data_IF_321123868624
#
_entry.id   IF_321123868624
#
_cell.length_a   1.000
_cell.length_b   1.000
_cell.length_c   1.000
_cell.angle_alpha   90.00
_cell.angle_beta   90.00
_cell.angle_gamma   90.00
#
_symmetry.space_group_name_H-M   'P 1'
#
loop_
_entity.id
_entity.type
_entity.pdbx_description
1 polymer ?
#
# COMPACT_ATOMS: atom_id res chain seq x y z
N UNK A 1 -9.32 3.88 21.91
CA UNK A 1 -8.56 2.95 20.68
C UNK A 1 -7.58 3.91 20.32
N UNK A 2 -6.38 3.48 20.44
CA UNK A 2 -5.11 3.87 19.88
C UNK A 2 -5.61 3.69 18.47
N UNK A 3 -5.70 4.71 17.98
CA UNK A 3 -5.29 4.64 16.22
C UNK A 3 -4.42 3.58 15.69
N UNK A 4 -4.37 2.27 14.78
CA UNK A 4 -3.15 2.13 14.13
C UNK A 4 -1.78 2.96 13.91
N UNK A 5 -2.24 4.12 13.29
CA UNK A 5 -1.47 4.94 12.37
C UNK A 5 -0.80 6.06 13.60
N UNK A 6 -1.06 5.71 14.63
CA UNK A 6 -0.54 6.62 15.46
C UNK A 6 0.50 5.89 16.20
N UNK A 7 0.37 4.85 16.44
CA UNK A 7 1.77 3.52 16.90
C UNK A 7 2.03 3.79 15.60
N UNK A 8 2.21 3.36 13.99
CA UNK A 8 2.98 3.43 13.00
C UNK A 8 4.11 4.79 12.84
N UNK A 9 3.37 5.81 13.44
CA UNK A 9 4.26 7.06 13.65
C UNK A 9 4.77 7.11 14.25
N UNK A 10 5.03 6.71 15.93
CA UNK A 10 5.74 6.78 16.82
C UNK A 10 6.64 5.86 16.78
N UNK A 11 6.40 4.92 16.12
CA UNK A 11 7.62 3.76 15.84
C UNK A 11 8.89 4.02 14.43
N UNK A 12 7.48 4.88 13.69
CA UNK A 12 9.13 5.06 12.87
C UNK A 12 9.61 6.39 13.05
N UNK A 13 8.83 7.00 13.88
CA UNK A 13 10.19 8.13 14.68
C UNK A 13 10.95 7.79 15.37
N UNK A 14 10.90 6.59 16.26
CA UNK A 14 11.60 6.35 16.97
C UNK A 14 12.85 5.71 16.57
N UNK A 15 12.16 4.74 14.97
CA UNK A 15 13.65 4.38 14.28
C UNK A 15 14.26 4.65 13.86
N UNK A 16 13.67 6.03 13.24
CA UNK A 16 15.12 7.10 12.25
C UNK A 16 15.61 7.81 13.21
N UNK A 17 15.11 8.12 14.89
CA UNK A 17 16.02 8.49 15.62
C UNK A 17 17.36 7.52 16.03
N UNK A 18 16.83 6.25 16.28
CA UNK A 18 17.66 5.13 16.57
C UNK A 18 19.08 5.12 15.12
N UNK A 19 18.97 4.79 14.56
CA UNK A 19 19.20 5.21 13.15
C UNK A 19 20.64 5.50 13.03
N UNK A 20 20.04 6.80 13.08
CA UNK A 20 20.96 7.70 12.84
C UNK A 20 21.80 8.71 14.63
N UNK A 21 21.65 7.64 15.58
CA UNK A 21 22.68 7.32 16.28
C UNK A 21 22.64 8.49 17.53
N UNK A 22 20.61 9.10 17.65
CA UNK A 22 20.46 9.76 18.60
C UNK A 22 19.86 8.73 19.85
N UNK A 23 20.85 9.44 21.10
CA UNK A 23 20.21 8.51 22.20
C UNK A 23 18.19 9.45 22.95
N UNK A 24 18.01 8.34 22.58
CA UNK A 24 16.12 8.71 23.19
C UNK A 24 16.07 8.10 24.75
N UNK A 25 16.62 9.41 25.56
CA UNK A 25 16.43 9.13 26.72
C UNK A 25 15.21 8.86 27.11
N UNK A 26 15.04 7.80 27.49
CA UNK A 26 13.91 6.87 28.24
C UNK A 26 12.77 7.96 28.33
N UNK A 27 11.64 7.37 27.03
CA UNK A 27 10.36 7.99 27.22
C UNK A 27 9.19 7.36 27.42
N UNK A 28 8.55 7.70 28.78
CA UNK A 28 7.35 7.05 28.97
C UNK A 28 5.91 7.20 28.57
N UNK A 29 5.68 6.74 27.71
CA UNK A 29 3.95 6.76 27.38
C UNK A 29 3.02 7.98 27.68
N UNK A 30 2.55 8.78 27.20
CA UNK A 30 1.37 9.63 27.82
C UNK A 30 0.82 9.23 26.95
N UNK A 31 -0.32 10.01 27.19
CA UNK A 31 -2.03 10.10 26.87
C UNK A 31 -1.90 10.19 25.43
N UNK A 32 -2.74 10.25 24.41
CA UNK A 32 -2.73 10.06 22.81
C UNK A 32 -2.83 11.36 22.45
N UNK A 33 -3.34 12.48 22.97
CA UNK A 33 -3.15 14.20 22.49
C UNK A 33 -1.67 14.58 22.42
N UNK A 34 -1.11 14.39 23.02
CA UNK A 34 0.46 14.89 23.15
C UNK A 34 1.58 14.08 22.48
N UNK A 35 1.27 12.87 22.19
CA UNK A 35 2.25 12.13 21.37
C UNK A 35 2.40 11.99 19.71
N UNK A 36 1.47 12.96 19.58
CA UNK A 36 1.64 13.86 17.90
C UNK A 36 2.29 14.95 18.15
N UNK A 37 1.96 15.63 18.80
CA UNK A 37 2.33 16.90 19.21
C UNK A 37 3.90 16.65 19.44
N UNK A 38 4.37 15.98 20.44
CA UNK A 38 5.54 15.74 20.78
C UNK A 38 6.58 15.22 19.42
N UNK A 39 5.91 13.84 18.16
CA UNK A 39 6.30 13.49 17.49
C UNK A 39 6.93 14.60 16.60
N UNK A 40 5.65 15.45 16.23
CA UNK A 40 6.23 16.93 15.54
C UNK A 40 7.06 17.45 15.87
N UNK A 41 6.87 18.09 17.43
CA UNK A 41 8.58 18.75 17.69
C UNK A 41 9.86 17.85 17.82
N UNK A 42 9.86 16.80 18.02
CA UNK A 42 10.89 15.93 17.61
C UNK A 42 11.12 15.81 16.06
N UNK A 43 10.65 15.65 15.10
CA UNK A 43 10.84 16.24 13.95
C UNK A 43 11.18 17.51 13.70
N UNK A 44 10.55 18.63 14.07
CA UNK A 44 11.23 19.98 13.35
C UNK A 44 12.60 19.57 14.56
N UNK A 45 12.96 19.47 15.50
CA UNK A 45 14.19 19.36 16.15
C UNK A 45 15.07 18.95 15.18
N UNK A 46 15.02 17.49 15.17
CA UNK A 46 16.25 16.61 13.95
C UNK A 46 15.98 17.54 12.89
N UNK A 47 14.89 17.87 12.27
CA UNK A 47 15.27 18.60 11.06
C UNK A 47 16.56 20.20 11.14
N UNK A 48 16.88 20.52 12.39
CA UNK A 48 17.81 21.49 12.12
C UNK A 48 19.31 21.10 13.14
N UNK A 49 19.08 19.62 13.06
CA UNK A 49 20.65 19.05 13.32
C UNK A 49 21.13 18.61 11.67
N UNK A 50 20.62 18.97 10.69
CA UNK A 50 20.97 18.48 9.95
C UNK A 50 21.55 17.22 9.71
N UNK A 51 21.51 16.66 8.72
CA UNK A 51 21.35 15.19 7.81
C UNK A 51 21.50 15.02 6.96
N UNK A 52 22.58 13.76 6.53
CA UNK A 52 21.85 13.79 4.61
C UNK A 52 20.50 13.85 3.98
N UNK A 53 20.89 13.28 2.85
CA UNK A 53 19.42 13.55 1.97
C UNK A 53 18.88 12.59 2.33
N UNK A 54 19.00 12.06 2.77
CA UNK A 54 17.98 10.18 3.08
C UNK A 54 16.93 10.86 4.42
N UNK A 55 17.96 11.19 5.38
CA UNK A 55 17.54 11.78 6.60
C UNK A 55 16.45 12.99 6.66
N UNK A 56 16.84 13.66 5.89
CA UNK A 56 15.70 14.66 5.43
C UNK A 56 14.59 14.54 4.81
N UNK A 57 14.45 13.58 3.32
CA UNK A 57 13.52 12.67 2.93
C UNK A 57 12.44 12.05 4.15
N UNK A 58 13.44 11.39 5.26
CA UNK A 58 12.90 10.72 6.07
C UNK A 58 12.04 12.16 6.88
N UNK A 59 12.77 12.72 7.12
CA UNK A 59 11.82 13.54 8.02
C UNK A 59 10.56 14.32 8.04
N UNK A 60 11.11 15.09 6.49
CA UNK A 60 10.06 15.60 5.77
C UNK A 60 8.95 14.87 5.44
N UNK A 61 9.41 13.36 4.93
CA UNK A 61 8.07 12.75 4.83
C UNK A 61 7.17 12.48 6.59
N UNK A 62 7.92 11.92 7.40
CA UNK A 62 7.07 11.40 8.39
C UNK A 62 6.59 13.33 9.39
N UNK A 63 7.02 14.08 8.81
CA UNK A 63 6.09 15.09 9.32
C UNK A 63 5.01 15.82 8.42
N UNK A 64 4.69 15.26 7.29
CA UNK A 64 3.87 15.24 6.29
C UNK A 64 2.78 13.86 6.91
N UNK A 65 3.45 13.03 7.08
CA UNK A 65 2.10 11.83 7.73
C UNK A 65 1.75 12.32 9.08
N UNK A 66 2.85 13.44 10.10
CA UNK A 66 2.03 13.83 11.14
C UNK A 66 1.27 14.58 11.03
N UNK A 67 0.77 15.38 9.82
CA UNK A 67 0.01 16.42 9.53
C UNK A 67 -1.41 16.18 9.00
N UNK A 68 -1.20 14.73 8.29
CA UNK A 68 -2.36 14.48 7.21
C UNK A 68 -2.78 13.05 7.90
N UNK A 69 -2.29 12.14 8.87
CA UNK A 69 -2.68 10.71 9.44
C UNK A 69 -4.53 10.78 9.95
N UNK A 70 -4.72 11.62 10.37
CA UNK A 70 -6.34 11.68 11.00
C UNK A 70 -7.15 11.51 9.79
N UNK A 71 -7.04 11.78 8.80
CA UNK A 71 -7.89 11.36 7.24
C UNK A 71 -7.25 10.15 6.53
N UNK A 72 -6.09 9.68 7.18
CA UNK A 72 -5.65 8.24 6.43
C UNK A 72 -6.08 6.88 6.53
N UNK A 73 -6.56 5.85 6.03
CA UNK A 73 -6.70 4.98 6.43
C UNK A 73 -5.87 3.64 6.22
N UNK A 74 -4.68 4.04 5.32
CA UNK A 74 -3.84 2.87 5.12
C UNK A 74 -3.10 2.43 6.56
N UNK A 75 -2.57 1.06 5.36
CA UNK A 75 -1.87 0.18 7.34
C UNK A 75 -0.66 1.18 7.18
N UNK A 76 0.53 1.64 6.93
CA UNK A 76 1.72 1.98 6.96
C UNK A 76 2.10 3.34 5.96
N UNK A 77 0.87 3.98 5.70
CA UNK A 77 1.06 5.62 5.31
C UNK A 77 0.85 5.42 4.14
N UNK A 78 0.34 4.20 3.14
CA UNK A 78 0.47 4.40 1.77
C UNK A 78 -0.17 5.06 0.82
N UNK A 79 -1.25 6.00 1.62
CA UNK A 79 -2.02 6.86 0.97
C UNK A 79 -0.98 8.14 1.37
N UNK A 80 -0.55 8.45 2.28
CA UNK A 80 0.21 9.45 2.59
C UNK A 80 1.83 9.76 1.93
N UNK A 81 2.43 8.76 1.93
CA UNK A 81 3.44 8.83 0.72
C UNK A 81 3.02 9.13 -0.77
N UNK A 82 1.89 8.62 -1.12
CA UNK A 82 1.45 9.18 -2.55
C UNK A 82 1.15 10.28 -2.55
N UNK A 83 0.50 11.09 -1.53
CA UNK A 83 0.15 12.33 -1.60
C UNK A 83 1.30 13.29 -1.13
N UNK A 84 2.51 12.47 -0.20
CA UNK A 84 3.67 13.68 -0.54
C UNK A 84 4.35 13.57 -1.70
N UNK A 85 4.71 12.08 -2.39
CA UNK A 85 5.27 12.34 -3.40
C UNK A 85 4.58 13.18 -4.57
N UNK A 86 3.38 12.95 -4.56
CA UNK A 86 2.52 13.83 -5.76
C UNK A 86 2.41 15.20 -5.56
N UNK A 87 2.95 15.94 -4.54
CA UNK A 87 2.54 17.28 -3.88
C UNK A 87 1.24 17.57 -3.51
N UNK A 88 0.53 16.73 -3.26
CA UNK A 88 -1.00 16.98 -2.22
C UNK A 88 -1.86 16.96 -3.73
N UNK A 89 -1.25 15.98 -4.76
CA UNK A 89 -2.50 16.46 -6.08
C UNK A 89 -3.97 15.21 -5.66
N UNK A 90 -4.87 16.46 -6.65
CA UNK A 90 -6.00 16.63 -6.79
C UNK A 90 -6.31 15.46 -7.86
N UNK A 91 -7.51 14.71 -8.29
CA UNK A 91 -8.25 14.31 -9.09
C UNK A 91 -7.12 13.37 -10.59
N UNK A 92 -6.55 12.94 -9.24
CA UNK A 92 -5.62 11.69 -9.68
C UNK A 92 -6.79 10.62 -9.99
N UNK A 93 -5.78 9.33 -10.48
CA UNK A 93 -6.19 8.03 -10.66
C UNK A 93 -5.43 6.94 -10.52
N UNK A 94 -5.99 6.14 -9.29
CA UNK A 94 -5.94 5.11 -8.67
C UNK A 94 -5.96 3.78 -9.29
N UNK A 95 -5.15 2.47 -8.89
CA UNK A 95 -6.04 0.79 -9.01
C UNK A 95 -5.18 0.21 -7.76
N UNK A 96 -6.21 -0.33 -6.92
CA UNK A 96 -6.37 -0.90 -5.86
C UNK A 96 -6.17 -2.51 -5.87
N UNK A 97 -5.85 -3.57 -5.83
CA UNK A 97 -5.90 -4.67 -5.41
C UNK A 97 -5.73 -5.12 -3.85
N UNK A 98 -6.76 -5.94 -3.38
CA UNK A 98 -6.91 -6.47 -1.71
C UNK A 98 -7.24 -5.21 -1.58
N UNK A 99 -8.85 -4.82 -2.43
CA UNK A 99 -9.24 -3.42 -1.56
C UNK A 99 -10.55 -3.96 -0.09
N UNK A 100 -10.67 -5.08 0.14
CA UNK A 100 -11.36 -5.83 1.22
C UNK A 100 -12.83 -4.76 1.03
N UNK A 101 -13.01 -4.44 2.56
CA UNK A 101 -14.41 -3.76 2.47
C UNK A 101 -14.24 -2.20 1.47
N UNK A 102 -13.16 -1.77 1.07
CA UNK A 102 -12.81 -0.33 1.02
C UNK A 102 -12.78 0.41 1.93
N UNK A 103 -12.54 0.57 3.07
CA UNK A 103 -12.40 1.43 4.54
C UNK A 103 -11.15 1.14 5.69
N UNK A 104 -10.98 0.02 5.93
CA UNK A 104 -10.44 -0.41 7.02
C UNK A 104 -9.10 -0.90 5.49
N UNK A 105 -8.16 -0.50 6.23
CA UNK A 105 -6.08 -0.07 6.27
C UNK A 105 -6.48 -0.04 4.65
N UNK A 106 -7.74 0.64 3.82
CA UNK A 106 -7.58 0.63 2.31
C UNK A 106 -6.19 1.84 2.05
N UNK A 107 -5.68 1.50 1.54
CA UNK A 107 -4.59 2.71 0.23
C UNK A 107 -5.07 3.87 -0.26
N UNK A 108 -6.31 3.43 -0.94
CA UNK A 108 -7.16 4.77 -1.72
C UNK A 108 -7.83 5.54 -1.22
N UNK A 109 -8.63 4.95 -0.08
CA UNK A 109 -9.56 5.41 0.65
C UNK A 109 -9.65 7.51 1.11
N UNK A 110 -8.71 7.38 1.01
CA UNK A 110 -8.30 8.79 1.31
C UNK A 110 -8.02 9.94 0.00
N UNK A 111 -7.38 8.96 -0.90
CA UNK A 111 -7.78 9.44 -2.06
C UNK A 111 -8.45 9.88 -2.86
N UNK A 112 -9.85 8.98 -2.97
CA UNK A 112 -10.96 9.43 -3.46
C UNK A 112 -11.75 10.47 -2.57
N UNK A 113 -12.06 10.25 -1.20
CA UNK A 113 -13.03 11.18 -0.37
C UNK A 113 -12.55 12.23 -0.41
N UNK A 114 -11.27 11.95 0.01
CA UNK A 114 -10.45 14.12 0.22
C UNK A 114 -9.87 14.58 -0.77
N UNK A 115 -9.33 13.47 -1.66
CA UNK A 115 -7.98 14.52 -2.92
C UNK A 115 -9.29 14.29 -3.89
N UNK A 116 -10.43 14.11 -4.22
CA UNK A 116 -11.31 13.61 -5.19
C UNK A 116 -10.72 12.44 -6.60
N UNK A 117 -9.86 11.81 -5.82
CA UNK A 117 -9.08 10.83 -7.13
C UNK A 117 -10.31 9.92 -7.31
N UNK A 118 -10.74 8.65 -8.97
CA UNK A 118 -11.02 8.18 -9.50
C UNK A 118 -10.48 6.92 -9.66
N UNK A 119 -10.60 5.96 -9.54
CA UNK A 119 -9.82 4.50 -10.10
C UNK A 119 -10.39 3.36 -9.60
N UNK A 120 -9.97 2.39 -10.05
CA UNK A 120 -10.58 0.72 -10.06
C UNK A 120 -10.01 0.11 -8.47
N UNK A 121 -10.79 -0.65 -7.90
CA UNK A 121 -10.91 -1.33 -6.78
C UNK A 121 -10.92 -3.12 -7.31
N UNK A 122 -9.74 -3.88 -6.99
CA UNK A 122 -10.43 -5.32 -7.34
C UNK A 122 -10.63 -5.80 -5.93
N UNK A 123 -11.69 -6.85 -5.32
CA UNK A 123 -11.50 -7.43 -4.71
C UNK A 123 -12.14 -9.03 -5.01
N UNK A 124 -11.50 -9.87 -5.11
CA UNK A 124 -12.39 -11.45 -5.91
C UNK A 124 -12.97 -12.00 -4.49
N UNK A 125 -12.87 -11.79 -3.34
CA UNK A 125 -13.82 -12.40 -2.50
C UNK A 125 -14.31 -11.77 -2.02
N UNK A 126 -15.97 -13.18 -1.98
CA UNK A 126 -17.12 -12.23 -2.18
C UNK A 126 -17.70 -12.01 -0.55
N UNK A 127 -16.88 -12.00 0.36
CA UNK A 127 -17.56 -11.66 1.82
C UNK A 127 -17.41 -10.11 1.53
N UNK A 128 -16.35 -9.53 1.13
CA UNK A 128 -15.90 -8.01 0.86
C UNK A 128 -16.86 -7.48 0.08
N UNK A 129 -17.20 -7.58 -1.32
CA UNK A 129 -18.55 -7.26 -1.89
C UNK A 129 -19.67 -6.09 -1.74
N UNK A 130 -20.07 -6.63 -0.56
CA UNK A 130 -21.52 -5.77 -0.49
C UNK A 130 -21.12 -4.69 0.30
N UNK A 131 -20.21 -4.88 0.97
CA UNK A 131 -19.57 -3.86 1.85
C UNK A 131 -18.74 -2.83 0.92
N UNK A 132 -17.91 -3.29 -0.02
CA UNK A 132 -17.34 -2.56 -0.53
C UNK A 132 -17.79 -1.50 -1.63
N UNK A 133 -19.00 -2.20 -2.15
CA UNK A 133 -19.76 -1.27 -3.28
C UNK A 133 -20.66 -0.79 -2.27
N UNK A 134 -21.27 -0.55 -1.21
CA UNK A 134 -21.76 0.47 -0.54
C UNK A 134 -20.69 1.30 0.21
N UNK A 135 -19.22 1.49 0.48
CA UNK A 135 -18.35 2.61 0.84
C UNK A 135 -17.82 2.98 -0.23
N UNK A 136 -17.81 2.05 -1.46
CA UNK A 136 -16.47 3.38 -2.36
C UNK A 136 -17.77 3.58 -3.36
N UNK A 137 -17.38 4.72 -4.10
CA UNK A 137 -17.97 4.82 -5.60
C UNK A 137 -17.14 4.70 -6.76
N UNK A 138 -16.19 4.23 -6.75
CA UNK A 138 -14.77 3.43 -7.90
C UNK A 138 -15.99 2.62 -8.75
N UNK A 139 -15.06 2.28 -9.70
CA UNK A 139 -15.50 1.22 -10.36
C UNK A 139 -14.73 -0.02 -9.51
N UNK A 140 -15.47 -0.87 -9.59
CA UNK A 140 -15.17 -2.57 -8.83
C UNK A 140 -15.14 -3.74 -9.54
N UNK A 141 -14.08 -4.55 -9.15
CA UNK A 141 -13.55 -5.61 -10.27
C UNK A 141 -13.69 -6.69 -9.35
N UNK A 142 -14.18 -7.54 -9.54
CA UNK A 142 -14.38 -8.82 -8.82
C UNK A 142 -14.05 -9.71 -8.91
N UNK A 143 -13.17 -9.90 -10.40
CA UNK A 143 -12.54 -11.11 -10.71
C UNK A 143 -10.73 -10.97 -10.40
N UNK A 144 -10.46 -11.96 -10.04
CA UNK A 144 -9.33 -11.54 -9.74
C UNK A 144 -8.17 -10.94 -10.46
N UNK A 145 -7.65 -10.27 -9.95
CA UNK A 145 -6.28 -9.76 -10.76
C UNK A 145 -5.50 -11.03 -10.96
N UNK A 146 -4.55 -11.29 -11.89
CA UNK A 146 -3.67 -12.24 -12.56
C UNK A 146 -2.60 -12.12 -13.31
N UNK A 147 -1.90 -12.85 -13.80
CA UNK A 147 -0.99 -12.79 -15.16
C UNK A 147 -1.83 -13.08 -16.29
N UNK A 148 -3.00 -13.78 -16.40
CA UNK A 148 -3.46 -14.13 -17.93
C UNK A 148 -5.11 -13.89 -17.94
N UNK A 149 -5.87 -13.37 -18.53
CA UNK A 149 -7.25 -13.21 -18.71
C UNK A 149 -8.22 -14.53 -19.21
N UNK A 150 -9.54 -14.87 -18.55
CA UNK A 150 -9.62 -16.02 -18.54
C UNK A 150 -9.74 -16.96 -18.24
N UNK A 151 -8.49 -17.29 -17.13
CA UNK A 151 -8.47 -18.70 -16.40
C UNK A 151 -9.29 -18.58 -15.17
N UNK A 152 -9.72 -19.75 -14.85
CA UNK A 152 -10.22 -20.08 -13.51
C UNK A 152 -9.19 -20.35 -12.43
N UNK A 153 -9.31 -19.83 -11.52
CA UNK A 153 -8.43 -20.58 -10.11
C UNK A 153 -9.59 -20.75 -8.67
N UNK A 154 -9.17 -21.57 -8.20
CA UNK A 154 -9.41 -21.75 -6.63
C UNK A 154 -8.85 -20.84 -5.55
N UNK A 155 -9.47 -20.28 -5.24
CA UNK A 155 -9.51 -19.22 -4.19
C UNK A 155 -9.47 -19.41 -2.95
N UNK A 156 -9.19 -18.68 -1.90
CA UNK A 156 -9.29 -19.71 -0.42
C UNK A 156 -9.60 -18.87 0.53
N UNK A 157 -11.00 -18.23 0.84
CA UNK A 157 -11.23 -17.46 1.34
C UNK A 157 -10.98 -17.73 3.44
N UNK A 158 -10.62 -17.21 3.76
CA UNK A 158 -10.48 -17.54 5.14
C UNK A 158 -10.99 -17.08 6.24
N UNK A 159 -11.50 -17.81 7.72
CA UNK A 159 -11.74 -17.27 8.25
C UNK A 159 -11.66 -15.95 8.96
N UNK A 160 -10.15 -15.18 8.97
CA UNK A 160 -10.41 -14.25 8.72
C UNK A 160 -9.98 -13.50 7.25
N UNK A 161 -10.70 -12.76 6.93
CA UNK A 161 -10.90 -13.00 5.29
C UNK A 161 -9.78 -11.65 4.60
N UNK A 162 -9.31 -11.10 5.36
CA UNK A 162 -8.50 -10.18 4.91
C UNK A 162 -6.98 -10.99 4.90
N UNK A 163 -7.19 -12.41 5.20
CA UNK A 163 -5.89 -12.82 5.37
C UNK A 163 -6.28 -13.90 3.97
N UNK A 164 -7.38 -13.73 3.05
CA UNK A 164 -7.86 -14.65 2.12
C UNK A 164 -6.82 -14.37 0.47
N UNK A 165 -6.46 -15.75 -0.13
CA UNK A 165 -5.29 -14.93 -1.06
C UNK A 165 -5.72 -16.84 -2.41
N UNK A 166 -5.23 -17.15 -3.38
CA UNK A 166 -5.17 -17.79 -4.26
C UNK A 166 -4.44 -19.27 -3.62
N UNK A 167 -5.23 -20.38 -3.52
CA UNK A 167 -5.10 -21.29 -2.89
C UNK A 167 -3.22 -21.74 -3.08
N UNK A 168 -3.15 -21.95 -4.11
CA UNK A 168 -1.33 -22.35 -4.40
C UNK A 168 -0.58 -20.97 -4.01
N UNK A 169 -0.66 -20.30 -3.36
CA UNK A 169 -0.30 -19.06 -2.57
C UNK A 169 -0.27 -19.27 -0.64
N UNK A 170 -1.13 -19.97 -0.14
CA UNK A 170 -1.82 -20.09 0.82
C UNK A 170 -0.78 -21.07 2.01
N UNK A 171 0.54 -21.15 1.45
CA UNK A 171 1.23 -21.83 2.44
C UNK A 171 2.70 -20.93 2.45
N UNK A 172 2.55 -19.90 1.71
CA UNK A 172 3.98 -19.45 1.29
C UNK A 172 4.34 -18.04 2.04
N UNK A 173 3.83 -18.15 2.92
CA UNK A 173 3.80 -16.63 4.15
C UNK A 173 3.80 -17.44 6.01
N UNK A 174 3.21 -16.28 6.30
CA UNK A 174 3.20 -16.38 7.58
C UNK A 174 2.05 -17.06 7.94
N UNK A 175 0.90 -16.98 7.61
CA UNK A 175 0.04 -16.62 7.12
C UNK A 175 -0.98 -18.61 7.23
N UNK A 176 0.26 -19.62 6.53
CA UNK A 176 -0.04 -20.23 6.55
C UNK A 176 -0.82 -20.99 7.52
N UNK A 177 -1.40 -21.25 8.64
CA UNK A 177 -2.23 -21.81 9.45
C UNK A 177 -3.49 -21.57 9.64
N UNK A 178 -3.86 -20.23 9.26
CA UNK A 178 -5.23 -19.46 9.08
C UNK A 178 -5.47 -20.13 7.96
N UNK A 179 -5.01 -20.36 6.86
CA UNK A 179 -5.76 -20.69 6.01
C UNK A 179 -5.81 -22.23 5.65
N UNK A 180 -5.72 -22.90 6.53
CA UNK A 180 -6.11 -24.52 6.26
C UNK A 180 -7.67 -24.93 6.63
N UNK A 181 -8.30 -23.63 6.67
CA UNK A 181 -9.95 -23.99 7.16
C UNK A 181 -10.82 -23.07 6.33
N UNK A 182 -10.32 -22.73 5.07
CA UNK A 182 -10.99 -21.13 4.41
C UNK A 182 -12.36 -22.06 3.67
N UNK A 183 -12.95 -21.58 3.01
CA UNK A 183 -13.86 -22.02 2.03
C UNK A 183 -13.42 -21.67 0.75
N UNK A 184 -13.51 -22.97 -0.17
CA UNK A 184 -13.21 -22.48 -1.46
C UNK A 184 -13.91 -22.33 -2.61
N UNK A 185 -13.59 -21.33 -3.70
CA UNK A 185 -14.71 -21.48 -4.57
C UNK A 185 -13.38 -21.26 -6.07
N UNK A 186 -13.82 -20.95 -7.28
CA UNK A 186 -13.65 -20.79 -8.34
C UNK A 186 -13.60 -19.35 -8.40
N UNK A 187 -12.54 -18.33 -9.17
CA UNK A 187 -13.01 -17.14 -9.15
C UNK A 187 -12.17 -16.88 -10.69
N UNK A 188 -12.93 -15.96 -11.96
CA UNK A 188 -12.30 -15.68 -13.17
C UNK A 188 -11.26 -15.05 -12.88
N UNK A 189 -10.31 -15.01 -13.87
CA UNK A 189 -9.36 -13.64 -13.99
C UNK A 189 -8.67 -12.99 -15.12
N UNK A 190 -8.40 -11.53 -14.54
CA UNK A 190 -8.17 -10.70 -15.40
C UNK A 190 -6.79 -10.15 -15.19
N UNK A 191 -5.99 -10.01 -16.38
CA UNK A 191 -4.78 -9.70 -16.53
C UNK A 191 -5.12 -8.10 -16.06
N UNK A 192 -3.88 -7.52 -15.91
CA UNK A 192 -3.81 -5.82 -14.99
C UNK A 192 -4.13 -5.22 -16.57
N UNK A 193 -3.27 -5.48 -17.63
CA UNK A 193 -3.59 -4.94 -19.11
C UNK A 193 -4.71 -4.74 -19.32
N UNK A 194 -5.72 -6.12 -19.23
CA UNK A 194 -7.04 -6.18 -19.58
C UNK A 194 -8.52 -5.34 -18.71
N UNK A 195 -7.68 -5.26 -17.34
CA UNK A 195 -8.38 -4.84 -16.80
C UNK A 195 -8.51 -3.15 -16.54
N UNK A 196 -7.44 -2.49 -17.20
CA UNK A 196 -7.50 -1.20 -17.23
C UNK A 196 -7.71 -0.65 -18.46
N UNK A 197 -7.92 -1.74 -19.99
CA UNK A 197 -8.15 -1.54 -20.86
C UNK A 197 -9.73 -1.41 -20.48
N UNK A 198 -10.53 -2.13 -20.52
CA UNK A 198 -11.82 -2.74 -19.97
C UNK A 198 -12.32 -1.89 -19.48
N UNK A 199 -12.10 -1.21 -18.50
CA UNK A 199 -12.17 0.07 -17.59
C UNK A 199 -11.85 1.53 -18.47
N UNK A 200 -11.73 1.59 -19.37
CA UNK A 200 -10.93 2.90 -19.75
C UNK A 200 -9.93 3.41 -19.20
N UNK A 201 -9.37 3.20 -18.11
CA UNK A 201 -8.06 3.26 -17.30
C UNK A 201 -7.84 4.87 -18.75
N UNK A 202 -7.22 6.02 -17.96
CA UNK A 202 -6.38 6.77 -18.51
C UNK A 202 -4.96 6.27 -18.54
N UNK A 203 -4.55 6.49 -19.26
CA UNK A 203 -2.73 6.34 -20.21
C UNK A 203 -1.87 6.53 -18.87
N UNK A 204 -2.32 7.69 -17.84
CA UNK A 204 -1.22 8.16 -17.04
C UNK A 204 -1.78 7.12 -15.60
N UNK A 205 -1.40 6.41 -14.86
CA UNK A 205 -2.03 6.09 -13.76
C UNK A 205 -0.83 6.83 -12.33
N UNK A 206 -1.98 7.75 -11.72
CA UNK A 206 -0.79 8.00 -10.71
C UNK A 206 -0.64 7.26 -9.50
N UNK A 207 -1.21 6.20 -9.32
CA UNK A 207 -1.29 5.45 -8.33
C UNK A 207 -1.71 4.16 -8.37
N UNK A 208 -0.63 3.01 -8.42
CA UNK A 208 -1.17 1.24 -8.51
C UNK A 208 -0.75 0.81 -6.72
N UNK A 209 -1.46 0.52 -5.77
CA UNK A 209 -1.40 -0.52 -4.95
C UNK A 209 -1.63 -1.61 -5.04
N UNK A 210 -0.31 -2.78 -4.66
CA UNK A 210 -0.52 -3.84 -5.25
C UNK A 210 -0.84 -4.52 -3.41
N UNK A 211 -1.30 -5.39 -3.65
CA UNK A 211 -1.66 -6.36 -2.05
C UNK A 211 -2.44 -7.41 -2.66
N UNK A 212 -2.00 -8.35 -2.59
CA UNK A 212 -2.67 -9.58 -2.95
C UNK A 212 -2.23 -11.06 -2.21
N UNK A 213 -1.73 -10.96 -1.14
CA UNK A 213 -1.51 -12.36 -0.71
C UNK A 213 -0.20 -13.21 -0.87
N UNK A 214 0.49 -12.26 -1.88
CA UNK A 214 1.40 -13.13 -2.18
C UNK A 214 2.23 -13.36 -4.07
N UNK A 215 1.07 -12.83 -4.65
CA UNK A 215 0.69 -12.85 -6.21
C UNK A 215 1.53 -11.90 -6.82
N UNK A 216 1.92 -10.92 -6.07
CA UNK A 216 2.16 -9.28 -6.49
C UNK A 216 3.49 -9.66 -7.79
N UNK A 217 4.58 -10.29 -7.53
CA UNK A 217 5.66 -10.78 -8.87
C UNK A 217 5.09 -11.08 -9.88
N UNK A 218 4.38 -12.37 -9.77
CA UNK A 218 3.37 -12.99 -11.32
C UNK A 218 2.35 -12.17 -11.49
N UNK A 219 1.79 -11.19 -10.77
CA UNK A 219 1.20 -9.93 -11.70
C UNK A 219 1.98 -9.07 -12.58
N UNK A 220 2.81 -8.71 -11.76
CA UNK A 220 3.98 -7.22 -12.19
C UNK A 220 4.38 -7.68 -13.39
N UNK A 221 5.30 -9.22 -13.14
CA UNK A 221 5.67 -9.41 -14.55
C UNK A 221 4.67 -9.91 -15.94
N UNK A 222 3.47 -10.06 -15.75
CA UNK A 222 2.74 -10.06 -17.22
C UNK A 222 2.27 -8.58 -17.01
N UNK A 223 2.70 -7.27 -16.72
CA UNK A 223 2.19 -6.25 -16.63
C UNK A 223 2.87 -6.07 -18.00
N UNK A 224 2.34 -4.90 -18.68
CA UNK A 224 3.04 -4.20 -20.01
C UNK A 224 3.47 -2.61 -19.45
N UNK A 225 4.51 -2.33 -19.13
CA UNK A 225 4.86 -1.04 -18.46
C UNK A 225 5.29 0.18 -19.65
N UNK A 226 4.84 -0.71 -20.81
CA UNK A 226 4.87 0.35 -21.89
C UNK A 226 3.50 0.83 -22.62
N UNK A 227 2.48 0.33 -22.31
CA UNK A 227 1.39 0.48 -22.65
C UNK A 227 0.55 1.65 -21.06
N UNK A 228 0.65 1.42 -19.98
CA UNK A 228 0.38 2.23 -18.92
C UNK A 228 1.53 2.90 -18.14
N UNK A 229 1.14 4.65 -18.15
CA UNK A 229 2.61 5.03 -17.39
C UNK A 229 2.13 5.03 -15.79
N UNK A 230 3.06 4.44 -14.83
CA UNK A 230 2.46 4.62 -13.66
C UNK A 230 3.66 5.50 -13.13
N UNK A 231 2.94 6.55 -11.77
CA UNK A 231 4.01 7.55 -11.29
C UNK A 231 4.31 6.75 -9.71
N UNK A 232 3.62 6.04 -9.21
CA UNK A 232 3.99 5.36 -7.88
C UNK A 232 3.40 4.22 -7.33
N UNK A 233 3.99 3.11 -7.13
CA UNK A 233 3.39 1.98 -6.85
C UNK A 233 4.09 1.41 -5.55
N UNK A 234 3.26 1.07 -4.58
CA UNK A 234 3.28 0.21 -3.53
C UNK A 234 3.25 -1.14 -3.58
N UNK A 235 3.59 -2.08 -2.92
CA UNK A 235 3.76 -3.48 -3.00
C UNK A 235 3.72 -4.28 -1.97
N UNK A 236 2.84 -5.07 -1.58
CA UNK A 236 3.41 -5.51 -0.31
C UNK A 236 4.10 -7.09 -1.16
N UNK A 237 5.18 -7.44 0.31
CA UNK A 237 6.10 -8.29 -0.30
C UNK A 237 5.95 -9.54 1.00
N UNK A 238 5.91 -8.84 2.26
CA UNK A 238 5.42 -9.62 3.90
C UNK A 238 6.63 -10.06 3.59
N UNK A 239 8.04 -10.07 3.92
CA UNK A 239 9.12 -10.26 3.52
C UNK A 239 9.26 -12.05 3.11
N UNK A 240 8.80 -12.05 2.20
CA UNK A 240 9.08 -12.99 1.15
C UNK A 240 9.92 -12.88 0.31
N UNK A 241 10.58 -14.48 -0.07
CA UNK A 241 11.19 -14.18 -1.23
C UNK A 241 11.05 -13.69 -2.68
N UNK A 242 9.96 -13.35 -2.33
CA UNK A 242 9.59 -12.47 -4.23
C UNK A 242 10.19 -11.36 -3.75
N UNK A 243 10.21 -10.22 -2.70
CA UNK A 243 10.53 -9.12 -2.67
C UNK A 243 11.78 -8.63 -3.26
N UNK A 244 12.96 -9.66 -4.18
CA UNK A 244 13.80 -9.08 -4.23
C UNK A 244 13.61 -9.54 -6.26
N UNK A 245 12.95 -10.34 -6.27
CA UNK A 245 12.28 -10.25 -7.37
C UNK A 245 11.52 -9.02 -8.15
N UNK A 246 10.84 -8.56 -7.31
CA UNK A 246 9.94 -7.27 -7.18
C UNK A 246 10.59 -6.32 -7.51
N UNK A 247 11.80 -6.07 -6.99
CA UNK A 247 12.85 -5.28 -6.55
C UNK A 247 13.70 -5.18 -7.72
N UNK A 248 13.73 -6.41 -8.97
CA UNK A 248 15.00 -6.15 -9.82
C UNK A 248 13.59 -5.65 -10.59
N UNK A 249 12.25 -6.32 -11.11
CA UNK A 249 11.13 -5.75 -12.16
C UNK A 249 11.36 -4.22 -12.17
N UNK A 250 10.92 -4.15 -11.32
CA UNK A 250 10.22 -2.65 -10.85
C UNK A 250 11.65 -1.52 -11.07
N UNK A 251 12.47 -1.62 -10.78
CA UNK A 251 14.48 -1.21 -10.91
C UNK A 251 13.94 -0.99 -12.04
N UNK A 252 14.14 -2.70 -13.15
CA UNK A 252 14.47 -2.63 -14.36
C UNK A 252 13.15 -1.89 -15.25
N UNK A 253 12.28 -1.67 -14.82
CA UNK A 253 10.91 -0.92 -15.44
C UNK A 253 10.94 0.74 -15.28
N UNK A 254 12.30 1.08 -14.82
CA UNK A 254 12.30 2.65 -14.24
C UNK A 254 11.61 3.19 -13.31
N UNK A 255 12.05 2.08 -12.10
CA UNK A 255 11.24 2.61 -10.72
C UNK A 255 12.30 2.77 -9.90
N UNK A 256 11.79 3.72 -8.61
CA UNK A 256 13.68 3.73 -7.64
C UNK A 256 12.25 3.65 -6.21
N UNK A 257 13.12 2.55 -5.41
CA UNK A 257 12.43 2.43 -4.08
C UNK A 257 12.65 3.17 -3.35
N UNK A 258 11.95 4.02 -2.83
CA UNK A 258 11.63 5.22 -1.43
C UNK A 258 11.61 4.82 -0.01
N UNK A 259 12.29 5.07 0.84
CA UNK A 259 12.06 5.21 2.04
C UNK A 259 12.10 3.66 3.31
N UNK A 260 12.48 2.53 2.45
CA UNK A 260 12.82 1.52 2.95
C UNK A 260 12.41 1.13 4.33
N UNK A 261 13.46 2.27 4.85
CA UNK A 261 13.19 2.20 6.46
C UNK A 261 11.58 2.32 7.21
N UNK A 262 10.88 2.93 6.54
CA UNK A 262 9.34 3.16 6.91
C UNK A 262 8.22 2.35 6.12
N UNK A 263 8.42 1.72 5.18
CA UNK A 263 8.00 0.81 4.21
C UNK A 263 7.82 -0.59 5.26
N UNK A 264 8.42 -1.31 6.01
CA UNK A 264 8.19 -2.11 6.09
C UNK A 264 7.68 -3.67 5.76
N UNK A 265 6.45 -3.55 5.43
CA UNK A 265 6.37 -5.24 4.42
C UNK A 265 5.76 -5.09 3.35
N UNK A 266 5.80 -3.37 2.79
CA UNK A 266 5.95 -3.13 1.47
C UNK A 266 7.30 -2.67 1.23
N UNK A 267 7.31 -2.26 0.09
CA UNK A 267 8.43 -1.46 -0.65
C UNK A 267 7.57 -0.51 -1.62
N UNK A 268 8.06 1.05 -1.41
CA UNK A 268 7.57 1.65 -2.20
C UNK A 268 8.10 2.25 -3.06
N UNK A 269 7.38 2.85 -4.50
CA UNK A 269 8.35 2.82 -5.74
C UNK A 269 7.78 3.76 -6.34
N UNK A 270 8.15 4.83 -6.79
CA UNK A 270 8.96 5.60 -7.66
C UNK A 270 9.12 6.32 -9.30
N UNK A 271 8.74 6.37 -9.92
CA UNK A 271 8.88 6.09 -11.24
C UNK A 271 9.71 7.24 -11.27
N UNK A 272 11.42 6.70 -11.95
CA UNK A 272 12.59 7.69 -11.88
C UNK A 272 12.41 9.31 -12.85
N UNK A 273 11.25 9.18 -13.96
CA UNK A 273 10.65 10.61 -14.28
C UNK A 273 9.70 11.50 -14.35
N UNK A 274 9.19 11.18 -12.64
CA UNK A 274 8.03 11.71 -12.20
C UNK A 274 8.05 13.42 -12.46
#
# INVERSE_FOLDING_TARGET
MIRPLTRALTSAVRSLVRQHGFDVVRYREPDTSDALRKALHVLTELRRFGGDDSFREETDFLRFCAMHYTNSKAQIFQDLFVQYVLAEKRDGFFVEFGATNGVGRSNTHLLEKHYGWGGILSEPARTWHEALKRNRNCTIETRCVWDETGNELEFNETSDPELSTIDTFSSKDFHASSRKSGERYNVKTVSLNDLLAEHHAPHVIDYLSVDTEGSELKILSAFDFTRHRIKVITVEHNNTRAREGLHALLTTNGFERKLENLSQWDDWYVASNL
#
